data_IF_487012599186
#
_entry.id   IF_487012599186
#
_cell.length_a   1.000
_cell.length_b   1.000
_cell.length_c   1.000
_cell.angle_alpha   90.00
_cell.angle_beta   90.00
_cell.angle_gamma   90.00
#
_symmetry.space_group_name_H-M   'P 1'
#
loop_
_entity.id
_entity.type
_entity.pdbx_description
1 polymer ?
#
# COMPACT_ATOMS: atom_id res chain seq x y z
N UNK A 1 -23.24 13.72 -14.57
CA UNK A 1 -22.15 14.55 -12.86
C UNK A 1 -21.28 15.06 -13.95
N UNK A 2 -19.97 15.87 -13.35
CA UNK A 2 -19.17 15.85 -13.92
C UNK A 2 -17.94 14.91 -13.99
N UNK A 3 -17.82 14.26 -15.20
CA UNK A 3 -16.39 13.61 -15.54
C UNK A 3 -15.60 13.63 -15.19
N UNK A 4 -15.28 14.79 -15.26
CA UNK A 4 -13.97 15.36 -13.65
C UNK A 4 -13.46 15.14 -12.89
N UNK A 5 -14.57 14.54 -12.30
CA UNK A 5 -14.03 14.10 -10.61
C UNK A 5 -13.89 12.68 -10.56
N UNK A 6 -14.22 11.98 -11.19
CA UNK A 6 -14.22 10.09 -11.32
C UNK A 6 -12.67 9.79 -11.70
N UNK A 7 -12.85 10.72 -12.86
CA UNK A 7 -11.15 10.73 -13.19
C UNK A 7 -9.91 10.90 -12.61
N UNK A 8 -10.61 12.00 -11.46
CA UNK A 8 -9.70 12.44 -10.27
C UNK A 8 -9.33 11.57 -9.36
N UNK A 9 -10.81 10.70 -8.67
CA UNK A 9 -10.62 9.46 -7.89
C UNK A 9 -9.51 8.34 -8.42
N UNK A 10 -9.74 8.36 -10.05
CA UNK A 10 -9.27 6.79 -10.47
C UNK A 10 -7.76 7.35 -10.79
N UNK A 11 -7.60 8.38 -10.72
CA UNK A 11 -5.71 8.64 -10.94
C UNK A 11 -5.20 8.60 -9.49
N UNK A 12 -6.08 9.20 -8.60
CA UNK A 12 -5.38 8.98 -7.35
C UNK A 12 -4.70 7.77 -6.60
N UNK A 13 -6.63 6.70 -7.22
CA UNK A 13 -6.26 5.39 -6.08
C UNK A 13 -4.98 4.61 -7.20
N UNK A 14 -4.89 4.88 -8.18
CA UNK A 14 -3.72 4.36 -9.43
C UNK A 14 -2.58 5.20 -8.71
N UNK A 15 -2.26 6.23 -8.42
CA UNK A 15 -1.05 6.33 -7.18
C UNK A 15 -0.12 5.82 -6.40
N UNK A 16 -1.58 5.32 -5.49
CA UNK A 16 -1.47 5.27 -4.47
C UNK A 16 -1.12 3.75 -4.20
N UNK A 17 -1.78 3.08 -5.72
CA UNK A 17 -1.56 1.45 -5.98
C UNK A 17 0.26 1.38 -6.71
N UNK A 18 0.79 2.61 -7.08
CA UNK A 18 2.18 2.90 -7.80
C UNK A 18 3.35 3.23 -6.29
N UNK A 19 2.71 3.38 -5.17
CA UNK A 19 3.67 3.54 -4.34
C UNK A 19 3.35 2.62 -3.33
N UNK A 20 1.98 1.71 -3.42
CA UNK A 20 2.07 0.21 -3.09
C UNK A 20 3.07 -0.71 -3.41
N UNK A 21 3.27 -0.75 -4.87
CA UNK A 21 3.95 -1.32 -5.72
C UNK A 21 5.46 -1.32 -5.21
N UNK A 22 5.77 0.15 -5.53
CA UNK A 22 7.32 0.83 -5.57
C UNK A 22 7.97 -0.02 -4.13
N UNK A 23 7.01 0.37 -3.02
CA UNK A 23 7.18 -0.44 -1.60
C UNK A 23 7.43 -1.29 -1.76
N UNK A 24 6.30 -2.59 -2.23
CA UNK A 24 6.10 -4.52 -2.11
C UNK A 24 7.38 -4.58 -2.87
N UNK A 25 8.00 -4.13 -3.92
CA UNK A 25 9.30 -4.95 -4.55
C UNK A 25 10.38 -4.56 -3.72
N UNK A 26 10.19 -3.43 -3.18
CA UNK A 26 11.93 -3.05 -2.08
C UNK A 26 11.53 -3.90 -1.09
N UNK A 27 10.36 -4.37 -0.71
CA UNK A 27 10.22 -5.36 0.77
C UNK A 27 10.77 -6.64 0.07
N UNK A 28 9.99 -7.09 -0.90
CA UNK A 28 10.32 -8.44 -1.60
C UNK A 28 12.16 -8.53 -2.08
N UNK A 29 12.44 -7.55 -2.62
CA UNK A 29 14.51 -8.08 -2.60
C UNK A 29 15.45 -7.90 -1.11
N UNK A 30 14.48 -7.40 -0.07
CA UNK A 30 14.62 -7.51 1.12
C UNK A 30 14.64 -9.30 1.35
N UNK A 31 13.67 -9.55 1.80
CA UNK A 31 13.11 -10.98 1.59
C UNK A 31 13.74 -12.00 1.33
N UNK A 32 14.09 -11.97 -0.37
CA UNK A 32 15.04 -12.93 -1.21
C UNK A 32 16.51 -12.65 -0.90
N UNK A 33 17.15 -11.37 -0.31
CA UNK A 33 18.52 -11.48 0.06
C UNK A 33 18.66 -12.05 1.18
N UNK A 34 17.82 -12.06 2.64
CA UNK A 34 17.97 -13.29 3.74
C UNK A 34 17.25 -14.45 3.53
N UNK A 35 18.03 -15.43 3.07
CA UNK A 35 17.43 -16.99 3.37
C UNK A 35 17.21 -16.99 4.97
N UNK A 36 15.80 -17.64 5.29
CA UNK A 36 15.29 -16.95 6.64
C UNK A 36 15.23 -15.86 7.18
N UNK A 37 14.48 -14.53 6.25
CA UNK A 37 14.20 -13.41 6.69
C UNK A 37 13.15 -13.26 7.74
N UNK A 38 12.52 -12.65 8.29
CA UNK A 38 11.61 -12.23 9.39
C UNK A 38 10.38 -12.95 8.34
N UNK A 39 9.33 -13.78 9.06
CA UNK A 39 8.42 -13.79 8.56
C UNK A 39 7.43 -12.68 8.57
N UNK A 40 7.65 -11.87 9.39
CA UNK A 40 6.95 -11.00 9.43
C UNK A 40 6.94 -10.16 8.40
N UNK A 41 8.36 -9.62 7.82
CA UNK A 41 8.46 -9.43 6.80
C UNK A 41 7.75 -9.57 5.17
N UNK A 42 7.68 -11.37 5.21
CA UNK A 42 6.99 -12.05 3.98
C UNK A 42 5.41 -11.57 3.89
N UNK A 43 5.08 -11.30 5.34
CA UNK A 43 3.58 -11.16 5.57
C UNK A 43 3.02 -9.25 4.97
N UNK A 44 4.21 -8.89 5.79
CA UNK A 44 4.17 -7.34 5.24
C UNK A 44 4.24 -7.27 3.75
N UNK A 45 4.74 -7.38 2.77
CA UNK A 45 4.98 -7.69 1.97
C UNK A 45 3.80 -8.12 0.95
N UNK A 46 2.97 -9.78 1.69
CA UNK A 46 2.04 -10.13 0.97
C UNK A 46 0.60 -8.98 1.64
N UNK A 47 0.18 -8.24 2.69
CA UNK A 47 -0.61 -7.34 3.03
C UNK A 47 -0.65 -5.80 1.68
N UNK A 48 0.61 -5.57 1.27
CA UNK A 48 1.19 -4.62 0.74
C UNK A 48 0.70 -4.75 -0.70
N UNK A 49 0.74 -6.19 -1.42
CA UNK A 49 0.69 -6.52 -2.50
C UNK A 49 -1.09 -6.70 -2.51
N UNK A 50 -1.75 -7.18 -1.62
CA UNK A 50 -2.90 -7.21 -1.68
C UNK A 50 -3.63 -5.93 -1.11
N UNK A 51 -3.25 -5.43 -0.23
CA UNK A 51 -3.82 -3.84 -1.05
C UNK A 51 -3.86 -2.72 -2.28
N UNK A 52 -2.31 -2.89 -2.99
CA UNK A 52 -2.09 -2.86 -4.52
C UNK A 52 -3.18 -3.15 -4.85
N UNK A 53 -3.54 -4.29 -5.52
CA UNK A 53 -4.32 -5.22 -6.02
C UNK A 53 -5.52 -4.15 -5.94
N UNK A 54 -6.20 -3.99 -4.99
CA UNK A 54 -7.27 -3.53 -4.07
C UNK A 54 -7.87 -2.40 -4.92
N UNK A 55 -6.44 -1.81 -5.04
CA UNK A 55 -6.55 -0.35 -5.48
C UNK A 55 -6.56 -0.15 -6.91
N UNK A 56 -5.77 -1.20 -7.57
CA UNK A 56 -5.61 -1.11 -8.81
C UNK A 56 -7.43 -1.87 -9.31
N UNK A 57 -8.06 -2.63 -8.96
CA UNK A 57 -9.18 -3.11 -8.99
C UNK A 57 -10.26 -1.90 -8.65
N UNK A 58 -10.46 -1.38 -7.79
CA UNK A 58 -11.31 -0.41 -7.57
C UNK A 58 -11.28 0.86 -8.84
N UNK A 59 -9.65 1.31 -9.15
CA UNK A 59 -9.71 2.15 -9.74
C UNK A 59 -9.94 1.75 -11.59
N UNK A 60 -9.63 0.56 -11.71
CA UNK A 60 -10.19 0.47 -12.43
C UNK A 60 -11.78 0.22 -12.74
N UNK A 61 -12.78 -0.32 -12.15
CA UNK A 61 -13.69 -0.53 -12.14
C UNK A 61 -14.38 1.38 -11.41
N UNK A 62 -13.63 1.92 -11.09
CA UNK A 62 -14.16 3.59 -10.89
C UNK A 62 -14.30 4.10 -12.69
N UNK A 63 -12.71 3.91 -13.16
CA UNK A 63 -12.68 3.85 -14.94
C UNK A 63 -13.69 3.81 -16.01
N UNK A 64 -14.22 2.15 -15.55
CA UNK A 64 -15.49 2.02 -16.15
C UNK A 64 -16.64 1.67 -16.06
N UNK A 65 -17.18 2.17 -14.97
CA UNK A 65 -18.66 2.65 -14.55
C UNK A 65 -18.76 3.94 -14.73
N UNK A 66 -17.60 5.27 -15.20
CA UNK A 66 -17.91 6.39 -15.79
C UNK A 66 -18.53 6.06 -17.37
N UNK A 67 -18.80 5.09 -17.85
CA UNK A 67 -19.12 4.86 -18.77
C UNK A 67 -20.79 5.12 -19.04
N UNK A 68 -21.59 4.39 -17.75
CA UNK A 68 -22.53 3.98 -17.46
C UNK A 68 -23.62 4.16 -16.42
N UNK A 69 -22.95 4.39 -15.28
CA UNK A 69 -23.88 4.52 -13.51
C UNK A 69 -22.89 5.88 -12.37
N UNK A 70 -23.78 6.39 -12.50
CA UNK A 70 -23.31 7.89 -11.47
C UNK A 70 -23.21 7.17 -9.97
N UNK A 71 -21.44 7.24 -9.79
CA UNK A 71 -21.25 6.81 -8.12
C UNK A 71 -22.02 7.94 -7.45
N UNK A 72 -23.00 7.42 -6.88
CA UNK A 72 -23.78 8.54 -5.68
C UNK A 72 -23.07 8.94 -4.77
N UNK A 73 -23.22 10.32 -4.82
CA UNK A 73 -22.69 11.27 -3.78
C UNK A 73 -22.17 10.69 -2.19
N UNK A 74 -23.31 9.52 -1.77
CA UNK A 74 -23.06 8.67 -0.61
C UNK A 74 -21.77 7.95 -0.46
N UNK A 75 -21.46 7.60 -2.22
CA UNK A 75 -19.97 6.55 -1.99
C UNK A 75 -18.71 7.57 -2.19
N UNK A 76 -19.17 8.72 -2.79
CA UNK A 76 -17.84 10.22 -3.29
C UNK A 76 -17.23 10.33 -2.04
N UNK A 77 -18.13 10.82 -0.74
CA UNK A 77 -17.55 11.63 0.24
C UNK A 77 -16.61 10.59 0.86
N UNK A 78 -17.22 9.38 1.61
CA UNK A 78 -16.46 8.58 1.91
C UNK A 78 -15.29 7.71 1.46
N UNK A 79 -15.18 7.70 -0.04
CA UNK A 79 -14.48 7.44 -0.65
C UNK A 79 -13.34 8.77 -1.01
N UNK A 80 -13.22 9.92 -0.68
CA UNK A 80 -12.29 10.83 -0.60
C UNK A 80 -11.70 10.95 0.41
N UNK A 81 -12.55 10.90 1.59
CA UNK A 81 -11.79 11.12 3.26
C UNK A 81 -11.53 9.90 3.04
N UNK A 82 -11.49 8.65 2.69
CA UNK A 82 -10.33 7.56 2.93
C UNK A 82 -9.16 7.81 2.11
N UNK A 83 -9.32 8.15 0.84
CA UNK A 83 -8.63 8.38 0.13
C UNK A 83 -7.18 9.49 0.74
N UNK A 84 -7.36 10.13 1.24
CA UNK A 84 -6.40 11.45 1.71
C UNK A 84 -6.18 10.44 3.00
N UNK A 85 -6.42 9.88 4.05
CA UNK A 85 -6.20 9.26 4.56
C UNK A 85 -4.95 8.18 4.76
N UNK A 86 -5.38 7.38 2.93
CA UNK A 86 -4.41 6.17 2.88
C UNK A 86 -3.73 7.11 2.02
N UNK A 87 -3.23 7.95 1.55
CA UNK A 87 -2.09 9.00 1.43
C UNK A 87 -0.99 9.49 2.10
N UNK A 88 -1.85 9.67 3.31
CA UNK A 88 -0.56 9.93 4.49
C UNK A 88 0.13 8.70 5.02
N UNK A 89 -0.95 7.70 4.96
CA UNK A 89 -0.34 6.37 5.47
C UNK A 89 0.71 5.55 4.83
N UNK A 90 0.44 5.79 3.34
CA UNK A 90 0.94 5.19 2.37
C UNK A 90 2.50 6.25 2.17
N UNK A 91 2.28 7.63 2.28
CA UNK A 91 3.68 8.06 1.94
C UNK A 91 4.59 8.02 3.52
N UNK A 92 4.16 7.72 4.44
CA UNK A 92 4.99 7.08 6.08
C UNK A 92 5.05 6.22 5.84
N UNK A 93 4.90 4.94 4.84
CA UNK A 93 5.28 3.64 4.77
C UNK A 93 6.24 3.66 3.54
N UNK A 94 5.94 4.40 2.22
CA UNK A 94 7.37 4.94 1.46
C UNK A 94 8.46 5.12 1.84
N UNK A 95 8.36 6.39 2.95
CA UNK A 95 9.40 7.09 3.85
C UNK A 95 10.32 6.04 4.56
N UNK A 96 9.47 5.20 5.21
CA UNK A 96 9.88 3.97 6.26
C UNK A 96 10.93 2.86 5.26
N UNK A 97 10.22 2.26 3.93
CA UNK A 97 10.89 1.52 3.38
C UNK A 97 12.24 2.48 2.89
N UNK A 98 12.03 3.29 2.42
CA UNK A 98 13.08 4.03 1.60
C UNK A 98 13.84 3.99 2.48
N UNK A 99 14.05 4.38 3.77
CA UNK A 99 15.11 4.49 5.22
C UNK A 99 15.57 3.08 5.56
N UNK A 100 14.67 1.92 5.36
CA UNK A 100 15.18 1.05 5.45
C UNK A 100 16.43 0.77 4.39
N UNK A 101 15.47 0.77 2.54
CA UNK A 101 16.83 0.48 1.68
C UNK A 101 17.81 1.55 1.64
N UNK A 102 17.95 2.59 2.12
CA UNK A 102 19.69 3.09 2.66
C UNK A 102 20.29 2.92 3.57
N UNK A 103 19.71 2.11 4.64
CA UNK A 103 20.40 1.68 5.71
C UNK A 103 20.53 0.18 5.38
N UNK A 104 20.20 -0.26 4.18
CA UNK A 104 20.46 -1.22 3.73
C UNK A 104 22.03 -1.74 2.82
N UNK A 105 21.86 -0.32 1.76
CA UNK A 105 22.81 -0.09 0.74
C UNK A 105 24.03 0.45 1.39
N UNK A 106 24.01 0.72 2.43
CA UNK A 106 25.04 1.36 3.45
C UNK A 106 26.97 0.57 2.94
N UNK A 107 27.29 1.10 2.25
CA UNK A 107 28.30 1.00 2.31
C UNK A 107 29.56 0.47 3.97
N UNK A 108 30.04 -0.84 3.53
CA UNK A 108 31.13 -0.61 5.26
C UNK A 108 30.24 -1.42 5.54
N UNK A 109 28.96 -2.48 5.87
CA UNK A 109 28.29 -3.35 6.90
C UNK A 109 28.87 -4.74 6.27
N UNK A 110 29.51 -5.69 7.20
CA UNK A 110 29.56 -6.63 6.75
C UNK A 110 27.87 -7.24 6.54
N UNK A 111 27.61 -8.45 5.54
CA UNK A 111 26.41 -9.04 5.91
C UNK A 111 25.43 -9.45 6.61
N UNK A 112 26.57 -9.99 7.83
CA UNK A 112 26.05 -10.22 9.30
C UNK A 112 25.38 -9.05 9.84
N UNK A 113 26.16 -7.56 9.97
CA UNK A 113 25.71 -6.72 10.58
C UNK A 113 24.76 -6.17 9.76
N UNK A 114 24.35 -6.01 8.43
CA UNK A 114 23.36 -5.98 7.87
C UNK A 114 22.07 -6.83 8.10
N UNK A 115 22.28 -7.97 8.56
CA UNK A 115 21.07 -9.10 8.96
C UNK A 115 20.77 -8.86 10.17
N UNK A 116 21.88 -8.55 10.83
CA UNK A 116 21.31 -8.24 12.59
C UNK A 116 20.53 -7.23 12.85
N UNK A 117 20.58 -6.08 11.73
CA UNK A 117 20.11 -4.70 11.82
C UNK A 117 18.85 -4.80 11.26
N UNK A 118 18.78 -5.50 10.16
CA UNK A 118 17.46 -5.97 9.12
C UNK A 118 16.53 -6.67 10.10
N UNK A 119 16.96 -7.66 11.13
CA UNK A 119 15.92 -8.67 11.64
C UNK A 119 15.46 -7.57 12.91
N UNK A 120 16.74 -6.73 13.56
CA UNK A 120 16.31 -6.15 14.68
C UNK A 120 14.91 -5.06 14.10
N UNK A 121 14.99 -4.22 12.73
CA UNK A 121 13.97 -3.23 12.66
C UNK A 121 12.92 -3.92 12.16
N UNK A 122 12.83 -5.15 11.78
CA UNK A 122 11.92 -5.77 11.04
C UNK A 122 11.23 -6.76 12.34
N UNK A 123 11.85 -6.75 13.19
CA UNK A 123 11.11 -7.37 14.66
C UNK A 123 10.15 -6.18 15.69
N UNK A 124 10.66 -5.17 15.03
CA UNK A 124 10.01 -3.82 16.00
C UNK A 124 8.49 -3.46 15.57
N UNK A 125 7.75 -2.84 16.72
CA UNK A 125 6.29 -2.63 16.56
C UNK A 125 6.03 -1.76 15.43
N UNK A 126 6.76 -1.09 14.70
CA UNK A 126 6.40 -0.42 13.61
C UNK A 126 5.93 -0.98 12.51
N UNK A 127 6.92 -2.53 12.27
CA UNK A 127 5.86 -3.87 11.29
C UNK A 127 4.55 -3.76 11.69
N UNK A 128 4.52 -4.40 13.05
CA UNK A 128 3.09 -4.45 13.43
C UNK A 128 2.27 -3.73 13.16
N UNK A 129 2.52 -1.88 13.14
CA UNK A 129 2.01 -1.00 13.15
C UNK A 129 1.72 -0.69 11.46
N UNK A 130 3.04 -0.49 10.89
CA UNK A 130 2.13 -0.64 9.67
C UNK A 130 1.30 -1.45 8.48
N UNK A 131 1.66 -2.87 9.26
CA UNK A 131 1.05 -3.91 9.06
C UNK A 131 -0.94 -3.79 9.42
N UNK A 132 -0.91 -3.89 10.15
CA UNK A 132 -2.24 -3.14 10.85
C UNK A 132 -3.13 -1.79 10.61
N UNK A 133 -2.17 -0.93 9.67
CA UNK A 133 -2.79 0.39 8.81
C UNK A 133 -3.12 -0.09 7.53
N UNK A 134 -2.27 -1.12 7.30
CA UNK A 134 -2.39 -1.44 5.45
C UNK A 134 -3.65 -2.40 5.47
N UNK A 135 -3.83 -3.19 6.59
CA UNK A 135 -5.07 -4.05 6.99
C UNK A 135 -6.30 -3.71 7.14
N UNK A 136 -6.14 -2.26 7.42
CA UNK A 136 -7.31 -1.23 8.02
C UNK A 136 -7.85 -0.90 6.69
N UNK A 137 -7.25 -0.35 5.99
CA UNK A 137 -7.21 0.65 4.73
C UNK A 137 -7.89 -0.83 3.35
N UNK A 138 -7.31 -2.29 3.93
CA UNK A 138 -8.22 -3.29 2.76
C UNK A 138 -9.27 -3.05 3.26
N UNK A 139 -9.53 -3.42 4.62
CA UNK A 139 -11.31 -3.83 5.02
C UNK A 139 -11.87 -2.45 4.46
N UNK A 140 -11.58 -1.35 4.77
CA UNK A 140 -11.99 -0.07 4.00
C UNK A 140 -12.18 -0.20 2.51
N UNK A 141 -11.17 -0.40 1.60
CA UNK A 141 -11.66 -1.15 0.10
C UNK A 141 -12.39 -1.38 -0.21
N UNK A 142 -11.93 -3.27 0.57
CA UNK A 142 -13.42 -3.76 0.56
C UNK A 142 -14.65 -3.63 0.54
N UNK A 143 -14.69 -2.53 1.62
CA UNK A 143 -15.90 -2.44 1.92
C UNK A 143 -16.94 -1.28 0.67
N UNK A 144 -15.81 -0.62 0.66
CA UNK A 144 -16.02 0.13 -0.84
C UNK A 144 -16.12 -0.49 -2.17
N UNK A 145 -15.79 -1.45 -2.54
CA UNK A 145 -15.43 -2.31 -3.57
C UNK A 145 -16.96 -3.03 -3.44
N UNK A 146 -17.30 -3.86 -2.23
CA UNK A 146 -18.93 -4.44 -2.35
C UNK A 146 -20.10 -3.29 -2.81
N UNK A 147 -19.81 -1.59 -2.40
CA UNK A 147 -20.82 -1.12 -2.69
C UNK A 147 -20.69 -0.40 -3.79
N UNK A 148 -19.96 -0.81 -4.58
CA UNK A 148 -19.44 -0.46 -5.78
C UNK A 148 -20.34 -1.76 -7.23
N UNK A 149 -19.89 -2.98 -6.44
CA UNK A 149 -20.70 -3.97 -7.36
C UNK A 149 -22.14 -4.39 -6.79
N UNK A 150 -22.66 -3.15 -6.44
CA UNK A 150 -24.01 -3.74 -6.09
C UNK A 150 -25.09 -2.19 -7.14
#
# INVERSE_FOLDING_TARGET
MDPATGIGLAASLATLAEIAGKSGKALYRFTKRFRNGPEALESLYEEVEALRQLLDDISALVRYDLGDHDIGPQLRKPAQSKQAEMARDLDAFETWVADMKKNFEKPGYSERHLRARFVKALSEREVTQHRSILAEHRKSLDTLLNQLAK
#
